data_IF_612847529955
#
_entry.id   IF_612847529955
#
_cell.length_a   1.000
_cell.length_b   1.000
_cell.length_c   1.000
_cell.angle_alpha   90.00
_cell.angle_beta   90.00
_cell.angle_gamma   90.00
#
_symmetry.space_group_name_H-M   'P 1'
#
loop_
_entity.id
_entity.type
_entity.pdbx_description
1 polymer ?
#
# COMPACT_ATOMS: atom_id res chain seq x y z
N UNK A 1 -23.31 14.50 -22.96
CA UNK A 1 -21.95 13.99 -22.81
C UNK A 1 -22.17 12.65 -21.83
N UNK A 2 -21.95 11.75 -21.57
CA UNK A 2 -21.57 10.66 -20.49
C UNK A 2 -20.12 10.76 -20.75
N UNK A 3 -19.99 11.08 -19.14
CA UNK A 3 -18.52 11.13 -18.43
C UNK A 3 -18.44 9.60 -18.95
N UNK A 4 -16.49 9.43 -19.06
CA UNK A 4 -16.13 8.01 -18.98
C UNK A 4 -15.88 7.43 -17.63
N UNK A 5 -16.87 6.13 -17.56
CA UNK A 5 -16.64 5.66 -16.45
C UNK A 5 -15.78 4.59 -15.77
N UNK A 6 -14.31 5.28 -16.14
CA UNK A 6 -13.04 4.20 -15.75
C UNK A 6 -12.27 5.41 -15.41
N UNK A 7 -10.66 4.85 -15.25
CA UNK A 7 -10.08 5.67 -15.08
C UNK A 7 -9.44 6.71 -14.25
N UNK A 8 -9.22 7.56 -14.27
CA UNK A 8 -9.00 8.72 -13.37
C UNK A 8 -10.49 9.16 -13.13
N UNK A 9 -11.12 8.94 -13.62
CA UNK A 9 -12.63 9.68 -12.72
C UNK A 9 -13.14 8.00 -11.78
N UNK A 10 -12.35 7.03 -12.09
CA UNK A 10 -12.75 6.00 -11.02
C UNK A 10 -11.80 6.55 -9.76
N UNK A 11 -10.29 6.71 -10.22
CA UNK A 11 -9.36 6.98 -9.31
C UNK A 11 -9.64 8.31 -8.12
N UNK A 12 -10.27 9.24 -8.43
CA UNK A 12 -10.70 10.41 -7.72
C UNK A 12 -12.16 9.85 -7.01
N UNK A 13 -12.81 8.92 -7.51
CA UNK A 13 -14.10 8.61 -6.26
C UNK A 13 -13.79 7.57 -5.57
N UNK A 14 -12.08 6.72 -5.49
CA UNK A 14 -12.15 5.98 -4.75
C UNK A 14 -11.43 6.95 -3.23
N UNK A 15 -12.06 6.27 -2.19
CA UNK A 15 -11.55 6.81 -0.59
C UNK A 15 -10.07 5.95 -0.31
N UNK A 16 -9.07 7.38 -0.46
CA UNK A 16 -7.90 6.89 -0.22
C UNK A 16 -7.75 6.81 1.26
N UNK A 17 -6.79 5.72 1.78
CA UNK A 17 -6.54 5.67 3.12
C UNK A 17 -4.77 5.08 3.63
N UNK A 18 -4.50 6.10 4.40
CA UNK A 18 -3.08 5.49 4.81
C UNK A 18 -3.05 3.94 5.92
N UNK A 19 -2.42 2.96 4.98
CA UNK A 19 -2.41 1.62 5.81
C UNK A 19 -1.30 1.89 6.94
N UNK A 20 -0.78 3.19 6.77
CA UNK A 20 0.68 2.65 8.31
C UNK A 20 -0.31 3.65 9.72
N UNK A 21 -1.53 4.01 9.48
CA UNK A 21 -1.97 4.70 10.01
C UNK A 21 -3.93 3.93 11.18
N UNK A 22 -3.71 3.00 11.55
CA UNK A 22 -4.91 1.92 11.93
C UNK A 22 -5.61 2.74 13.06
N UNK A 23 -6.93 3.05 12.97
CA UNK A 23 -7.28 3.71 13.79
C UNK A 23 -7.78 2.75 15.02
N UNK A 24 -7.70 3.14 16.06
CA UNK A 24 -8.92 2.42 16.94
C UNK A 24 -10.29 1.91 16.92
N UNK A 25 -10.30 0.87 16.78
CA UNK A 25 -12.06 0.41 16.05
C UNK A 25 -12.11 -0.22 14.89
N UNK A 26 -10.60 -0.38 14.36
CA UNK A 26 -10.36 -0.87 12.91
C UNK A 26 -10.87 0.08 11.46
N UNK A 27 -10.13 -0.22 10.37
CA UNK A 27 -10.14 0.82 9.77
C UNK A 27 -8.53 1.71 9.27
N UNK A 28 -8.37 2.63 8.78
CA UNK A 28 -7.64 3.64 8.40
C UNK A 28 -7.32 5.06 8.43
N UNK A 29 -7.08 5.71 8.80
CA UNK A 29 -6.89 7.29 8.45
C UNK A 29 -6.82 7.67 7.42
N UNK A 30 -7.64 8.68 6.98
CA UNK A 30 -7.16 9.24 5.45
C UNK A 30 -5.70 9.41 4.82
N UNK A 31 -5.81 9.14 3.77
CA UNK A 31 -4.37 9.00 2.81
C UNK A 31 -4.15 10.89 2.93
N UNK A 32 -3.43 11.14 3.26
CA UNK A 32 -2.77 12.77 3.12
C UNK A 32 -2.20 13.45 4.11
N UNK A 33 -1.99 14.23 4.72
CA UNK A 33 -1.41 14.96 6.11
C UNK A 33 -1.40 16.45 5.55
N UNK A 34 -2.17 17.05 6.83
CA UNK A 34 -2.02 18.39 7.35
C UNK A 34 -0.67 19.25 7.19
N UNK A 35 0.03 18.22 7.91
CA UNK A 35 1.51 18.76 8.00
C UNK A 35 1.95 17.21 7.97
N UNK A 36 3.59 17.60 7.35
CA UNK A 36 4.77 16.90 7.15
C UNK A 36 5.60 16.50 8.48
N UNK A 37 5.68 17.65 9.13
CA UNK A 37 6.50 17.75 9.99
C UNK A 37 6.48 16.45 10.83
N UNK A 38 5.19 15.67 11.16
CA UNK A 38 5.51 14.39 11.97
C UNK A 38 5.57 13.22 11.21
N UNK A 39 5.73 12.30 11.81
CA UNK A 39 5.57 10.91 11.42
C UNK A 39 6.61 10.40 10.08
N UNK A 40 6.50 9.19 10.08
CA UNK A 40 7.16 8.08 8.68
C UNK A 40 6.59 8.23 7.51
N UNK A 41 6.87 8.31 6.52
CA UNK A 41 6.65 8.54 4.82
C UNK A 41 5.54 7.51 5.12
N UNK A 42 4.36 7.88 4.72
CA UNK A 42 2.59 6.99 4.81
C UNK A 42 2.61 6.22 3.66
N UNK A 43 1.97 4.96 3.65
CA UNK A 43 1.38 4.21 2.27
C UNK A 43 -0.30 4.32 2.03
N UNK A 44 -0.18 5.35 0.79
CA UNK A 44 -1.98 5.19 0.37
C UNK A 44 -2.08 3.79 -0.10
N UNK A 45 -3.35 3.54 -0.35
CA UNK A 45 -4.35 2.85 -1.02
C UNK A 45 -5.47 2.79 -1.13
N UNK A 46 -6.83 2.86 -2.26
CA UNK A 46 -7.89 3.09 -1.86
C UNK A 46 -8.41 1.85 -0.67
N UNK A 47 -9.51 2.64 0.50
CA UNK A 47 -10.12 1.61 0.97
C UNK A 47 -10.79 0.03 0.99
N UNK A 48 -10.78 0.06 -0.55
CA UNK A 48 -11.58 -1.23 -1.00
C UNK A 48 -10.03 -1.97 -0.89
N UNK A 49 -8.97 -1.84 -1.36
CA UNK A 49 -7.92 -2.45 -1.47
C UNK A 49 -7.41 -2.99 -0.06
N UNK A 50 -7.08 -1.60 0.92
CA UNK A 50 -6.77 -2.14 2.25
C UNK A 50 -7.60 -3.04 3.45
N UNK A 51 -8.93 -3.53 3.05
CA UNK A 51 -9.77 -4.15 3.42
C UNK A 51 -9.51 -5.81 3.07
N UNK A 52 -9.07 -5.68 2.25
CA UNK A 52 -8.80 -7.27 1.33
C UNK A 52 -7.02 -7.64 1.58
N UNK A 53 -6.38 -6.50 2.45
CA UNK A 53 -5.13 -6.70 2.82
C UNK A 53 -4.81 -7.32 4.16
N UNK A 54 -4.08 -8.97 4.35
CA UNK A 54 -3.69 -9.10 5.42
C UNK A 54 -2.57 -8.23 6.21
N UNK A 55 -2.67 -8.56 7.36
CA UNK A 55 -1.48 -7.78 7.97
C UNK A 55 0.02 -7.95 7.77
N UNK A 56 0.25 -9.17 7.29
CA UNK A 56 1.36 -9.58 6.74
C UNK A 56 1.90 -8.08 5.60
N UNK A 57 0.57 -8.59 4.65
CA UNK A 57 0.66 -8.05 3.56
C UNK A 57 1.05 -6.14 3.00
N UNK A 58 -0.13 -5.72 4.43
CA UNK A 58 0.32 -4.13 4.96
C UNK A 58 1.59 -3.65 5.47
N UNK A 59 2.56 -4.87 6.36
CA UNK A 59 3.75 -4.32 6.91
C UNK A 59 4.66 -4.35 5.77
N UNK A 60 4.47 -5.66 5.13
CA UNK A 60 5.48 -5.75 3.74
C UNK A 60 5.36 -4.75 2.93
N UNK A 61 3.96 -4.10 2.52
CA UNK A 61 3.79 -2.94 1.51
C UNK A 61 4.73 -1.69 2.89
N UNK A 62 4.10 -1.01 3.99
CA UNK A 62 4.84 -0.53 4.34
C UNK A 62 6.20 -0.31 4.39
N UNK A 63 6.85 -1.18 4.53
CA UNK A 63 8.13 -1.53 4.80
C UNK A 63 8.95 -1.39 3.30
N UNK A 64 8.43 -1.83 2.31
CA UNK A 64 8.96 -1.31 0.55
C UNK A 64 8.93 -0.09 0.43
N UNK A 65 7.77 0.50 1.01
CA UNK A 65 7.79 2.07 0.71
C UNK A 65 8.29 2.98 1.39
N UNK A 66 9.13 2.58 3.10
CA UNK A 66 9.77 3.26 3.35
C UNK A 66 11.37 3.39 3.17
N UNK A 67 11.25 2.26 2.23
CA UNK A 67 13.02 1.78 2.19
C UNK A 67 13.41 2.83 1.01
N UNK A 68 12.26 2.96 -0.19
CA UNK A 68 12.53 3.05 -0.96
C UNK A 68 12.42 5.02 -1.19
N UNK A 69 11.92 5.13 -0.27
CA UNK A 69 12.38 6.83 0.23
C UNK A 69 11.73 7.61 -0.36
N UNK A 70 12.02 9.19 -0.45
CA UNK A 70 11.92 10.15 -2.04
C UNK A 70 13.33 10.71 -2.15
N UNK A 71 13.99 10.12 -3.17
CA UNK A 71 15.42 10.54 -3.79
C UNK A 71 15.42 11.58 -4.31
N UNK A 72 14.24 12.68 -4.09
CA UNK A 72 14.39 13.71 -4.74
C UNK A 72 14.38 13.75 -6.57
N UNK A 73 14.63 12.56 -6.74
CA UNK A 73 14.44 12.53 -8.83
C UNK A 73 13.09 11.80 -8.64
N UNK A 74 13.26 10.71 -10.28
CA UNK A 74 12.33 10.05 -10.59
C UNK A 74 12.12 8.88 -9.54
N UNK A 75 10.62 8.50 -8.91
CA UNK A 75 9.86 7.78 -7.80
C UNK A 75 10.59 6.55 -7.80
N UNK A 76 10.65 5.44 -7.14
CA UNK A 76 10.83 4.07 -7.65
C UNK A 76 9.19 3.32 -7.29
N UNK A 77 8.81 3.13 -8.13
CA UNK A 77 7.71 2.15 -8.26
C UNK A 77 7.53 1.16 -7.68
N UNK A 78 7.39 0.73 -6.15
CA UNK A 78 7.64 0.21 -5.27
C UNK A 78 6.06 -1.31 -5.25
N UNK A 79 6.40 -2.54 -5.44
CA UNK A 79 4.97 -3.27 -5.36
C UNK A 79 3.83 -3.02 -4.37
N UNK A 80 2.62 -3.10 -3.86
CA UNK A 80 2.25 -3.37 -2.61
C UNK A 80 2.15 -4.13 -2.44
N UNK A 81 1.83 -5.77 -3.10
CA UNK A 81 1.58 -7.10 -3.22
C UNK A 81 2.91 -7.56 -3.77
N UNK A 82 3.52 -8.82 -3.01
CA UNK A 82 4.80 -9.62 -3.31
C UNK A 82 4.08 -10.57 -4.68
N UNK A 83 4.25 -10.81 -5.26
CA UNK A 83 4.34 -12.15 -6.42
C UNK A 83 4.05 -13.34 -5.52
N UNK A 84 3.28 -14.43 -5.92
CA UNK A 84 3.37 -15.26 -4.81
C UNK A 84 4.18 -16.21 -5.41
N UNK A 85 5.36 -16.27 -4.26
CA UNK A 85 6.49 -17.32 -4.75
C UNK A 85 5.87 -18.92 -4.87
N UNK A 86 6.54 -19.32 -6.41
CA UNK A 86 5.70 -20.65 -6.50
C UNK A 86 6.10 -21.56 -5.02
N UNK A 87 5.62 -22.64 -4.91
CA UNK A 87 5.78 -23.55 -3.75
C UNK A 87 7.44 -23.55 -3.97
N UNK A 88 8.30 -23.11 -2.40
CA UNK A 88 9.61 -23.84 -2.64
C UNK A 88 9.77 -25.10 -2.28
N UNK A 89 9.95 -25.80 -3.75
CA UNK A 89 10.20 -27.12 -3.14
C UNK A 89 11.27 -27.29 -2.07
N UNK A 90 10.82 -27.32 -0.74
CA UNK A 90 12.12 -27.53 0.05
C UNK A 90 12.64 -29.08 -0.27
N UNK A 91 14.09 -28.15 -0.59
CA UNK A 91 14.88 -29.90 -1.07
C UNK A 91 15.02 -30.86 -0.37
N UNK A 92 15.01 -32.03 -0.20
CA UNK A 92 14.67 -33.33 0.26
C UNK A 92 16.08 -32.91 1.35
N UNK A 93 15.74 -33.34 2.41
CA UNK A 93 16.99 -33.78 3.40
C UNK A 93 18.06 -34.79 3.01
N UNK A 94 19.12 -34.73 2.21
CA UNK A 94 19.44 -35.98 1.89
C UNK A 94 20.32 -36.49 2.98
N UNK A 95 19.72 -37.53 3.16
CA UNK A 95 20.25 -38.52 4.51
C UNK A 95 21.91 -39.11 4.50
#
# INVERSE_FOLDING_TARGET
MAKPKGGLTKWFKESWVDISRPKKGGGYMPCGRKTSKKGKYPKCVPAAKAARMTPAQRRSAIRRKRAAGNPGGKPTMVKTFTKRKGRMKRGGKKR
#
